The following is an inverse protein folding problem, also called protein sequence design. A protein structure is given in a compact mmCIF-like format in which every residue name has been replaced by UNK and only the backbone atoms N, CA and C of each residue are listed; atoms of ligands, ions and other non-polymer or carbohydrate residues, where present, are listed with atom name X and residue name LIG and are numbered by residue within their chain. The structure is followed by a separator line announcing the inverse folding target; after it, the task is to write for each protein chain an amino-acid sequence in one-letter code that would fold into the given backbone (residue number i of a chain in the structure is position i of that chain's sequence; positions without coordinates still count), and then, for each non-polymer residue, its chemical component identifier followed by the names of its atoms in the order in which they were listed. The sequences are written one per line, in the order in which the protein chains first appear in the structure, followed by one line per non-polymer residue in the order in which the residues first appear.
data_IF_610622006204
#
_entry.id   IF_610622006204
#
_cell.length_a   1.000
_cell.length_b   1.000
_cell.length_c   1.000
_cell.angle_alpha   90.00
_cell.angle_beta   90.00
_cell.angle_gamma   90.00
#
_symmetry.space_group_name_H-M   'P 1'
#
loop_
_entity.id
_entity.type
_entity.pdbx_description
1 polymer ?
#
# COMPACT_ATOMS: atom_id res chain seq x y z
N UNK A 1 3.44 2.60 -7.20
CA UNK A 1 2.47 2.97 -7.97
C UNK A 1 3.14 2.55 -9.36
N UNK A 2 4.59 2.41 -9.77
CA UNK A 2 5.26 2.03 -10.80
C UNK A 2 5.12 0.82 -11.05
N UNK A 3 4.52 -0.53 -10.30
CA UNK A 3 4.58 -1.91 -10.77
C UNK A 3 3.12 -2.02 -11.02
N UNK A 4 1.95 -1.38 -11.45
CA UNK A 4 0.92 -1.69 -12.36
C UNK A 4 1.48 -0.99 -13.62
N UNK A 5 2.17 -0.22 -14.18
CA UNK A 5 2.66 0.84 -15.09
C UNK A 5 3.00 -0.38 -16.09
N UNK A 6 3.89 -1.34 -15.56
CA UNK A 6 4.75 -2.80 -16.17
C UNK A 6 3.20 -3.69 -16.86
N UNK A 7 2.52 -3.79 -16.33
CA UNK A 7 1.02 -4.89 -17.20
C UNK A 7 0.58 -3.88 -17.76
N UNK A 8 0.10 -2.79 -17.79
CA UNK A 8 -0.30 -2.25 -18.89
C UNK A 8 0.15 -1.68 -19.97
N UNK A 9 1.56 -1.33 -20.12
CA UNK A 9 2.67 -2.04 -21.67
C UNK A 9 3.33 -3.34 -21.89
N UNK A 10 3.25 -4.25 -21.07
CA UNK A 10 3.41 -5.44 -21.27
C UNK A 10 4.99 -6.06 -20.98
N UNK A 11 5.45 -5.32 -20.32
CA UNK A 11 7.05 -5.44 -19.64
C UNK A 11 7.16 -6.12 -18.38
N UNK A 12 8.40 -6.60 -18.15
CA UNK A 12 8.58 -8.17 -16.72
C UNK A 12 8.89 -6.47 -16.12
N UNK A 13 8.74 -6.79 -14.81
CA UNK A 13 9.03 -6.12 -13.91
C UNK A 13 10.38 -5.95 -13.29
N UNK A 14 11.01 -7.80 -13.51
CA UNK A 14 12.14 -7.78 -12.96
C UNK A 14 13.39 -6.96 -13.09
N UNK A 15 13.65 -6.75 -14.23
CA UNK A 15 14.89 -5.81 -14.80
C UNK A 15 14.89 -4.30 -13.87
N UNK A 16 13.67 -4.18 -13.31
CA UNK A 16 13.35 -2.94 -12.27
C UNK A 16 13.95 -3.44 -10.98
N UNK A 17 13.71 -4.44 -10.67
CA UNK A 17 13.19 -4.47 -9.07
C UNK A 17 14.45 -5.74 -8.80
N UNK A 18 15.32 -6.42 -9.56
CA UNK A 18 16.09 -7.26 -8.80
C UNK A 18 16.88 -7.59 -9.32
N UNK A 19 17.24 -6.54 -10.43
CA UNK A 19 19.04 -6.22 -10.56
C UNK A 19 18.73 -4.32 -10.69
N UNK A 20 19.86 -3.53 -9.65
CA UNK A 20 20.14 -2.40 -9.30
C UNK A 20 21.92 -1.66 -10.00
N UNK A 21 21.59 -0.99 -10.79
CA UNK A 21 22.90 -0.22 -11.43
C UNK A 21 23.93 -0.11 -9.97
N UNK A 22 25.38 -0.08 -10.35
CA UNK A 22 26.43 -0.41 -9.30
C UNK A 22 26.24 0.54 -8.74
N UNK A 23 26.00 1.84 -9.26
CA UNK A 23 26.32 2.92 -8.65
C UNK A 23 24.63 3.26 -7.75
N UNK A 24 23.69 2.82 -7.52
CA UNK A 24 22.29 3.00 -7.61
C UNK A 24 22.39 3.54 -6.13
N UNK A 25 22.97 3.35 -5.10
CA UNK A 25 23.04 3.40 -3.53
C UNK A 25 23.54 4.71 -3.16
N UNK A 26 23.94 5.27 -4.64
CA UNK A 26 24.45 7.02 -4.90
C UNK A 26 23.20 7.83 -5.37
N UNK A 27 22.83 7.14 -5.43
CA UNK A 27 21.06 8.13 -6.23
C UNK A 27 20.45 8.94 -5.02
N UNK A 28 19.78 10.14 -5.18
CA UNK A 28 18.57 10.63 -4.51
C UNK A 28 17.27 9.74 -4.02
N UNK A 29 17.32 9.12 -5.13
CA UNK A 29 16.22 7.59 -4.46
C UNK A 29 16.36 6.32 -4.93
N UNK A 30 17.32 5.53 -4.09
CA UNK A 30 17.82 4.19 -4.10
C UNK A 30 16.67 3.32 -4.57
N UNK A 31 15.72 3.47 -3.37
CA UNK A 31 14.46 2.76 -3.41
C UNK A 31 13.71 2.38 -4.50
N UNK A 32 13.88 3.79 -5.46
CA UNK A 32 13.04 3.46 -6.93
C UNK A 32 14.00 2.89 -8.35
N UNK A 33 15.32 2.63 -7.87
CA UNK A 33 16.17 2.84 -9.34
C UNK A 33 16.11 4.05 -10.10
N UNK A 34 16.16 4.88 -10.31
CA UNK A 34 16.12 6.03 -10.93
C UNK A 34 16.27 5.58 -12.70
N UNK A 35 17.51 4.83 -12.49
CA UNK A 35 18.61 5.14 -14.25
C UNK A 35 17.36 4.12 -15.03
N UNK A 36 16.72 2.68 -13.99
CA UNK A 36 15.64 2.21 -15.08
C UNK A 36 14.51 2.65 -14.81
N UNK A 37 14.15 3.50 -14.28
CA UNK A 37 13.32 4.35 -14.22
C UNK A 37 13.42 5.32 -15.63
N UNK A 38 14.43 5.83 -15.74
CA UNK A 38 15.09 6.85 -17.28
C UNK A 38 14.89 5.87 -18.50
N UNK A 39 15.20 4.58 -18.44
CA UNK A 39 15.40 3.98 -19.31
C UNK A 39 14.45 3.42 -19.99
N UNK A 40 13.35 3.23 -18.76
CA UNK A 40 11.69 2.62 -19.24
C UNK A 40 10.91 4.04 -20.08
N UNK A 41 10.93 5.31 -19.55
CA UNK A 41 11.06 6.76 -20.13
C UNK A 41 11.81 6.74 -21.73
N UNK A 42 12.75 6.17 -21.85
CA UNK A 42 13.55 6.46 -23.11
C UNK A 42 12.74 5.53 -23.96
N UNK A 43 12.75 3.94 -23.92
CA UNK A 43 12.27 3.13 -24.95
C UNK A 43 10.77 3.48 -24.84
N UNK A 44 10.07 3.86 -23.85
CA UNK A 44 8.58 4.39 -24.00
C UNK A 44 8.73 5.30 -25.66
N UNK A 45 9.23 6.50 -25.07
CA UNK A 45 9.47 7.19 -26.17
C UNK A 45 9.99 6.66 -27.61
N UNK A 46 10.77 5.70 -27.87
CA UNK A 46 11.36 5.08 -28.76
C UNK A 46 10.44 4.76 -29.49
N UNK A 47 9.66 3.70 -28.90
CA UNK A 47 8.96 2.72 -29.20
C UNK A 47 7.68 3.28 -29.84
N UNK A 48 7.27 4.50 -29.16
CA UNK A 48 5.69 4.80 -29.54
C UNK A 48 5.75 6.34 -29.88
N UNK A 49 6.94 6.95 -30.39
CA UNK A 49 7.02 8.86 -30.57
C UNK A 49 6.19 9.73 -30.16
N UNK A 50 5.78 8.89 -28.68
CA UNK A 50 4.73 9.66 -27.57
C UNK A 50 5.80 10.31 -26.50
N UNK A 51 5.54 11.63 -26.26
CA UNK A 51 5.94 12.14 -25.35
C UNK A 51 5.64 11.35 -24.08
N UNK A 52 7.00 11.06 -23.00
CA UNK A 52 5.85 10.53 -21.69
C UNK A 52 7.53 11.18 -20.40
N UNK A 53 6.86 10.96 -19.35
CA UNK A 53 7.65 11.26 -18.12
C UNK A 53 7.69 10.15 -17.21
N UNK A 54 8.15 10.45 -16.25
CA UNK A 54 8.23 9.63 -15.07
C UNK A 54 6.98 9.90 -14.23
N UNK A 55 6.99 11.52 -14.12
CA UNK A 55 5.41 11.50 -13.71
C UNK A 55 4.25 11.16 -14.47
N UNK A 56 4.09 11.15 -15.68
CA UNK A 56 3.28 10.62 -16.26
C UNK A 56 3.15 9.04 -16.41
N UNK A 57 4.43 8.51 -16.06
CA UNK A 57 4.27 6.92 -15.77
C UNK A 57 4.16 6.70 -14.27
N UNK A 58 3.84 7.39 -13.39
CA UNK A 58 3.09 7.05 -11.81
C UNK A 58 1.37 7.55 -12.51
N UNK A 59 1.28 8.56 -13.06
CA UNK A 59 -0.23 9.10 -13.39
C UNK A 59 -0.92 7.94 -14.41
N UNK A 60 -0.55 7.31 -14.86
CA UNK A 60 -0.70 6.03 -15.56
C UNK A 60 -1.12 5.11 -14.97
N UNK A 61 -0.16 5.02 -13.74
CA UNK A 61 -0.59 3.76 -12.91
C UNK A 61 -1.40 4.00 -12.36
N UNK A 62 -1.49 5.26 -11.76
CA UNK A 62 -2.78 5.98 -10.50
C UNK A 62 -4.21 5.77 -11.18
N UNK A 63 -4.24 6.36 -12.60
CA UNK A 63 -5.66 6.13 -13.32
C UNK A 63 -6.03 4.86 -12.95
N UNK A 64 -5.08 3.71 -13.12
CA UNK A 64 -5.69 2.13 -13.42
C UNK A 64 -5.51 2.51 -12.13
N UNK A 65 -4.97 1.79 -11.10
CA UNK A 65 -5.32 1.32 -9.89
C UNK A 65 -6.28 1.79 -9.62
N UNK A 66 -6.78 3.08 -9.33
CA UNK A 66 -8.24 3.67 -9.26
C UNK A 66 -9.19 2.91 -9.75
N UNK A 67 -9.21 2.23 -11.05
CA UNK A 67 -9.88 2.08 -11.97
C UNK A 67 -10.34 0.42 -11.39
N UNK A 68 -8.72 0.28 -11.48
CA UNK A 68 -9.60 -1.44 -10.38
C UNK A 68 -9.76 -1.37 -9.29
N UNK A 69 -9.99 -0.19 -8.29
CA UNK A 69 -10.37 0.23 -7.10
C UNK A 69 -12.10 0.01 -7.01
N UNK A 70 -12.63 0.98 -7.54
CA UNK A 70 -13.63 0.81 -8.10
C UNK A 70 -14.04 -0.06 -8.69
N UNK A 71 -13.69 -0.90 -9.86
CA UNK A 71 -14.46 -2.19 -10.17
C UNK A 71 -14.42 -2.67 -8.95
N UNK A 72 -13.45 -3.06 -7.93
CA UNK A 72 -13.89 -4.16 -6.90
C UNK A 72 -15.01 -3.65 -6.01
N UNK A 73 -15.33 -2.42 -5.74
CA UNK A 73 -16.23 -2.09 -5.20
C UNK A 73 -17.88 -2.02 -5.99
N UNK A 74 -17.87 -2.22 -7.35
CA UNK A 74 -18.55 -2.49 -8.17
C UNK A 74 -19.12 -3.79 -7.73
N UNK A 75 -18.46 -4.76 -7.28
CA UNK A 75 -17.95 -6.23 -7.36
C UNK A 75 -18.38 -6.53 -5.63
N UNK A 76 -18.60 -5.51 -5.05
CA UNK A 76 -18.89 -5.79 -3.57
C UNK A 76 -18.00 -5.92 -2.85
N UNK A 77 -16.52 -5.76 -2.87
CA UNK A 77 -15.45 -5.71 -2.28
C UNK A 77 -14.38 -4.60 -2.62
N UNK A 78 -13.28 -4.90 -1.90
CA UNK A 78 -12.60 -3.10 -2.14
C UNK A 78 -12.77 -1.94 -1.14
N UNK A 79 -13.42 -1.85 0.20
CA UNK A 79 -13.88 -1.39 1.03
C UNK A 79 -12.96 -1.43 2.30
N UNK A 80 -12.89 -0.94 2.88
CA UNK A 80 -11.29 -0.63 3.92
C UNK A 80 -11.82 -2.01 4.91
N UNK A 81 -13.44 -2.83 5.12
CA UNK A 81 -13.59 -4.34 5.87
C UNK A 81 -12.51 -5.32 4.51
N UNK A 82 -12.21 -4.82 3.63
CA UNK A 82 -11.78 -5.98 2.90
C UNK A 82 -10.24 -5.69 2.45
N UNK A 83 -9.83 -5.08 3.11
CA UNK A 83 -8.26 -4.11 3.12
C UNK A 83 -7.61 -4.70 4.63
N UNK A 84 -8.54 -5.46 5.23
CA UNK A 84 -7.69 -6.04 6.65
C UNK A 84 -7.01 -6.80 6.73
N UNK A 85 -5.67 -6.88 7.09
CA UNK A 85 -4.87 -8.20 7.32
C UNK A 85 -5.12 -9.52 8.21
N UNK A 86 -4.66 -10.75 7.76
CA UNK A 86 -5.06 -11.86 8.52
C UNK A 86 -4.77 -11.72 10.34
N UNK A 87 -5.14 -11.96 10.80
CA UNK A 87 -5.59 -12.50 12.29
C UNK A 87 -3.82 -12.62 12.70
N UNK A 88 -3.61 -13.71 12.19
CA UNK A 88 -1.98 -14.14 12.44
C UNK A 88 -0.70 -13.51 12.45
N UNK A 89 -1.36 -12.27 11.47
CA UNK A 89 -0.21 -10.97 11.11
C UNK A 89 0.16 -10.17 11.73
N UNK A 90 -1.36 -9.64 12.72
CA UNK A 90 -1.08 -8.42 13.71
C UNK A 90 -0.58 -9.02 15.09
N UNK A 91 -0.29 -10.49 15.86
CA UNK A 91 0.23 -10.89 16.82
C UNK A 91 0.28 -12.34 16.59
N UNK A 92 1.40 -12.49 17.68
CA UNK A 92 0.83 -14.40 18.49
C UNK A 92 -0.44 -14.57 18.30
N UNK A 93 -0.90 -15.85 17.83
CA UNK A 93 -1.71 -16.52 17.48
C UNK A 93 -2.00 -17.35 18.94
N UNK A 94 -0.91 -18.00 19.32
CA UNK A 94 -1.33 -19.06 20.55
C UNK A 94 -0.40 -18.67 21.64
N UNK A 95 -0.44 -19.08 22.85
CA UNK A 95 0.40 -18.97 24.00
C UNK A 95 1.86 -19.30 23.32
N UNK A 96 2.28 -20.52 23.35
CA UNK A 96 3.52 -20.86 22.95
C UNK A 96 4.05 -20.04 21.91
N UNK A 97 3.88 -19.49 21.07
CA UNK A 97 4.10 -18.71 19.91
C UNK A 97 4.74 -17.27 20.71
N UNK A 98 3.71 -16.71 21.75
CA UNK A 98 4.65 -15.61 22.72
C UNK A 98 5.83 -15.51 23.50
N UNK A 99 5.74 -17.33 24.15
CA UNK A 99 6.45 -17.85 25.21
C UNK A 99 7.77 -18.29 24.22
N UNK A 100 7.32 -18.73 23.52
CA UNK A 100 8.78 -18.67 22.59
C UNK A 100 9.61 -17.30 21.76
N UNK A 101 9.05 -16.09 22.08
CA UNK A 101 9.71 -14.80 21.96
C UNK A 101 9.31 -13.78 22.78
N UNK A 102 8.90 -14.50 24.55
CA UNK A 102 8.71 -13.46 25.22
C UNK A 102 9.26 -12.28 25.22
N UNK A 103 10.65 -12.37 25.55
CA UNK A 103 11.53 -11.37 26.04
C UNK A 103 11.15 -10.18 25.00
N UNK A 104 11.05 -10.26 23.45
CA UNK A 104 10.97 -9.43 22.53
C UNK A 104 9.30 -8.67 22.39
N UNK A 105 8.57 -9.82 22.91
CA UNK A 105 7.05 -9.26 23.06
C UNK A 105 6.74 -8.16 24.22
N UNK A 106 7.53 -8.98 25.40
CA UNK A 106 7.33 -8.14 26.64
C UNK A 106 8.19 -6.90 26.43
N UNK A 107 9.41 -6.73 25.60
CA UNK A 107 9.49 -5.13 25.62
C UNK A 107 9.25 -4.45 24.12
N UNK A 108 8.39 -4.71 23.56
CA UNK A 108 7.54 -4.14 22.80
C UNK A 108 6.27 -3.54 23.41
N UNK A 109 5.77 -4.40 24.50
CA UNK A 109 4.26 -4.11 25.41
C UNK A 109 5.15 -2.60 26.51
N UNK A 110 6.27 -2.86 26.87
CA UNK A 110 7.46 -1.78 27.88
C UNK A 110 7.11 -0.80 26.44
N UNK A 111 8.10 -0.79 25.63
CA UNK A 111 8.26 0.32 24.77
C UNK A 111 8.06 1.00 23.97
N UNK A 112 6.85 0.06 23.15
CA UNK A 112 5.73 1.05 21.93
C UNK A 112 4.19 1.03 22.56
N UNK A 113 3.88 0.24 23.74
CA UNK A 113 3.03 0.22 24.27
C UNK A 113 2.48 1.12 25.33
N UNK A 114 3.43 1.40 26.45
CA UNK A 114 4.00 1.64 27.54
C UNK A 114 3.26 0.81 28.90
N UNK A 115 2.99 -0.28 28.95
CA UNK A 115 2.28 -1.24 29.76
C UNK A 115 3.58 -1.87 30.65
N UNK A 116 3.85 -2.17 31.46
CA UNK A 116 4.99 -2.72 32.18
C UNK A 116 3.98 -4.75 31.88
N UNK A 117 4.60 -5.66 31.81
CA UNK A 117 4.04 -7.04 31.31
C UNK A 117 4.37 -7.97 32.54
N UNK A 118 4.65 -7.22 33.84
CA UNK A 118 5.26 -8.29 35.26
C UNK A 118 4.05 -8.08 35.59
N UNK A 119 3.35 -9.45 36.55
CA UNK A 119 2.34 -10.11 36.82
C UNK A 119 1.23 -10.35 36.32
N UNK A 120 1.16 -9.94 34.76
CA UNK A 120 0.12 -10.68 33.85
C UNK A 120 0.43 -11.58 33.46
N UNK A 121 -0.85 -12.61 32.83
CA UNK A 121 -0.98 -13.72 32.10
C UNK A 121 -0.12 -13.65 30.55
N UNK A 122 0.48 -14.48 30.02
CA UNK A 122 0.65 -14.07 28.55
C UNK A 122 -0.59 -14.50 27.26
N UNK A 123 -1.91 -14.45 28.34
CA UNK A 123 -2.84 -14.29 27.38
C UNK A 123 -3.30 -12.54 27.48
N UNK A 124 -3.47 -12.25 28.68
CA UNK A 124 -3.49 -10.81 28.72
C UNK A 124 -2.69 -10.00 28.09
N UNK A 125 -1.58 -10.21 27.97
CA UNK A 125 0.07 -9.76 27.00
C UNK A 125 -0.48 -9.62 25.54
N UNK A 126 -0.52 -10.92 25.40
CA UNK A 126 -1.41 -11.26 24.00
C UNK A 126 -2.11 -10.14 23.52
N UNK A 127 -3.64 -9.94 23.66
CA UNK A 127 -4.14 -9.50 23.82
C UNK A 127 -3.97 -7.80 23.61
N UNK A 128 -3.61 -7.03 24.42
CA UNK A 128 -3.01 -6.25 24.70
C UNK A 128 -2.24 -5.64 23.51
N UNK A 129 -1.05 -6.41 23.66
CA UNK A 129 0.16 -6.20 21.89
C UNK A 129 -0.94 -6.68 21.10
N UNK A 130 -1.72 -7.15 20.64
CA UNK A 130 -2.77 -6.98 19.37
C UNK A 130 -3.49 -6.10 18.96
N UNK A 131 -4.39 -5.80 20.59
CA UNK A 131 -4.75 -4.36 20.14
C UNK A 131 -3.86 -3.48 19.71
N UNK A 132 -3.00 -3.08 20.25
CA UNK A 132 -1.78 -2.27 19.69
C UNK A 132 -1.12 -2.62 17.85
N UNK A 133 -1.03 -3.13 17.83
CA UNK A 133 -0.77 -3.39 16.31
C UNK A 133 -1.53 -3.80 15.38
N UNK A 134 -3.55 -3.90 15.94
CA UNK A 134 -4.79 -3.62 15.07
C UNK A 134 -4.73 -2.43 14.75
N UNK A 135 -4.60 -1.30 16.04
CA UNK A 135 -4.84 0.20 15.96
C UNK A 135 -3.42 1.07 15.17
N UNK A 136 -2.41 0.58 15.16
CA UNK A 136 -1.15 0.52 14.11
C UNK A 136 -1.51 0.62 12.87
N UNK A 137 -2.02 -0.53 12.16
CA UNK A 137 -2.62 -0.97 11.03
C UNK A 137 -3.76 -0.25 11.06
N UNK A 138 -4.79 0.16 11.64
CA UNK A 138 -5.46 1.02 11.19
C UNK A 138 -5.30 2.55 10.90
N UNK A 139 -4.57 2.82 11.40
CA UNK A 139 -3.63 4.28 11.52
C UNK A 139 -2.72 4.33 9.64
N UNK A 140 -2.10 3.34 9.60
CA UNK A 140 -1.46 3.07 8.53
C UNK A 140 -2.73 3.34 7.11
N UNK A 141 -3.92 2.44 7.84
CA UNK A 141 -4.63 2.73 6.33
C UNK A 141 -4.86 3.99 6.62
N UNK A 142 -5.42 4.55 7.18
CA UNK A 142 -5.86 6.25 7.11
C UNK A 142 -4.43 7.04 6.54
N UNK A 143 -3.33 7.01 6.84
CA UNK A 143 -2.39 7.72 6.12
C UNK A 143 -2.16 7.00 4.74
N UNK A 144 -2.66 6.48 4.34
CA UNK A 144 -2.25 5.17 3.27
C UNK A 144 -4.07 6.01 2.46
N UNK A 145 -4.93 5.51 2.94
CA UNK A 145 -6.01 6.19 1.81
C UNK A 145 -5.77 7.89 1.72
N UNK A 146 -5.65 8.66 2.80
CA UNK A 146 -5.47 10.19 2.45
C UNK A 146 -4.39 10.23 1.85
N UNK A 147 -3.36 9.68 1.52
CA UNK A 147 -2.30 9.87 0.35
C UNK A 147 -2.60 9.56 -0.50
N UNK A 148 -3.93 8.60 -0.96
CA UNK A 148 -4.19 8.13 -2.44
C UNK A 148 -5.51 8.81 -2.60
N UNK A 149 -5.80 9.65 -2.21
CA UNK A 149 -7.47 10.39 -1.90
C UNK A 149 -8.71 9.82 -1.90
N UNK A 150 -8.50 8.64 -1.28
CA UNK A 150 -9.54 8.18 -1.10
C UNK A 150 -10.29 8.36 0.88
N UNK A 151 -11.15 8.04 1.28
CA UNK A 151 -12.19 8.68 2.23
C UNK A 151 -11.86 7.36 3.25
N UNK A 152 -12.34 8.01 4.49
CA UNK A 152 -12.21 6.39 5.32
C UNK A 152 -12.42 5.13 5.12
N UNK A 153 -13.73 4.93 4.47
CA UNK A 153 -13.84 3.72 3.61
C UNK A 153 -13.04 3.23 2.77
N UNK A 154 -12.23 3.75 2.28
CA UNK A 154 -11.09 3.07 1.34
C UNK A 154 -11.44 3.41 -0.06
N UNK A 155 -12.65 4.26 -0.23
CA UNK A 155 -13.13 4.47 -1.59
C UNK A 155 -12.27 6.01 -2.10
N UNK A 156 -11.82 5.48 -3.56
CA UNK A 156 -11.64 7.13 -3.68
C UNK A 156 -12.66 8.00 -4.26
N UNK A 157 -12.29 9.21 -3.85
CA UNK A 157 -13.45 10.59 -3.83
C UNK A 157 -13.47 11.17 -5.45
N UNK A 158 -14.77 11.28 -5.53
CA UNK A 158 -14.80 11.80 -6.98
C UNK A 158 -14.09 13.04 -7.09
N UNK A 159 -13.80 13.99 -6.38
CA UNK A 159 -12.87 14.76 -6.42
C UNK A 159 -11.22 14.46 -6.93
N UNK A 160 -11.11 13.48 -6.49
CA UNK A 160 -9.39 12.68 -6.62
C UNK A 160 -9.77 12.17 -7.97
N UNK A 161 -10.74 11.51 -8.36
CA UNK A 161 -11.22 10.67 -9.79
C UNK A 161 -11.27 11.58 -10.81
N UNK A 162 -11.41 13.01 -10.46
CA UNK A 162 -11.58 14.23 -11.25
C UNK A 162 -10.04 14.40 -11.35
N UNK A 163 -9.58 14.84 -10.59
CA UNK A 163 -8.16 15.30 -10.70
C UNK A 163 -7.52 14.17 -11.46
N UNK A 164 -7.26 12.81 -11.36
CA UNK A 164 -6.90 11.79 -12.04
C UNK A 164 -7.20 11.91 -13.33
N UNK A 165 -8.13 12.47 -13.55
CA UNK A 165 -9.41 12.45 -15.67
C UNK A 165 -9.48 10.64 -15.53
N UNK A 166 -10.16 10.31 -14.23
CA UNK A 166 -10.79 8.92 -13.94
C UNK A 166 -12.36 8.91 -13.53
N UNK A 167 -13.16 10.50 -14.28
CA UNK A 167 -14.05 10.66 -14.06
C UNK A 167 -15.35 10.43 -15.08
N UNK A 168 -15.05 8.92 -15.80
CA UNK A 168 -15.91 8.55 -16.67
C UNK A 168 -17.02 8.31 -15.71
N UNK A 169 -18.13 8.51 -16.59
CA UNK A 169 -19.69 8.76 -15.74
C UNK A 169 -20.11 7.41 -15.26
N UNK A 170 -19.79 6.03 -15.32
CA UNK A 170 -19.53 4.80 -14.88
C UNK A 170 -18.94 4.18 -13.68
N UNK A 171 -17.87 5.78 -13.52
CA UNK A 171 -17.37 5.07 -12.47
C UNK A 171 -17.57 5.88 -11.39
N UNK A 172 -18.26 7.11 -11.88
CA UNK A 172 -18.36 8.00 -10.96
C UNK A 172 -20.07 7.81 -10.12
N UNK A 173 -20.51 7.03 -11.36
CA UNK A 173 -22.33 6.18 -10.58
C UNK A 173 -21.65 4.86 -8.95
N UNK A 174 -20.54 4.20 -9.61
CA UNK A 174 -20.26 3.01 -8.58
C UNK A 174 -19.29 4.32 -7.08
N UNK A 175 -19.04 5.04 -7.00
CA UNK A 175 -18.79 5.42 -6.06
C UNK A 175 -19.08 6.81 -5.22
N UNK A 176 -20.36 7.10 -6.05
CA UNK A 176 -20.80 8.02 -5.54
C UNK A 176 -21.61 7.55 -4.23
N UNK A 177 -22.15 6.28 -4.23
CA UNK A 177 -23.21 5.77 -3.33
C UNK A 177 -22.12 5.73 -2.07
N UNK A 178 -21.24 6.27 -2.11
CA UNK A 178 -20.55 5.73 -0.89
C UNK A 178 -19.14 6.97 -0.41
N UNK A 179 -19.68 8.23 -1.00
CA UNK A 179 -18.99 9.15 -0.29
C UNK A 179 -19.59 9.95 0.58
#
# INVERSE_FOLDING_TARGET
MFRTWFGLVGLCKLPWNDVEPENNAQTDEPAKVPEHVDNYVTIYKAVTGREFSKERLVEDSERVYNFQRVFNIRRGYGKRINDRQPYRAAGPVTKAEYESRAERYDRQLKELVGVDPEGMTTEEKMKILRKYREDQYEKLQDAVYKRRGWNSNGVPTIEFLRKIGMDFPEVIEVVEKYQ
#
